data_IF_915182947685
#
_entry.id   IF_915182947685
#
_cell.length_a   1.000
_cell.length_b   1.000
_cell.length_c   1.000
_cell.angle_alpha   90.00
_cell.angle_beta   90.00
_cell.angle_gamma   90.00
#
_symmetry.space_group_name_H-M   'P 1'
#
loop_
_entity.id
_entity.type
_entity.pdbx_description
1 polymer ?
#
# COMPACT_ATOMS: atom_id res chain seq x y z
N UNK A 1 -10.19 28.27 6.70
CA UNK A 1 -8.73 28.59 5.65
C UNK A 1 -7.51 28.29 7.24
N UNK A 2 -7.52 26.72 6.93
CA UNK A 2 -5.98 26.33 7.66
C UNK A 2 -5.12 25.37 6.86
N UNK A 3 -4.71 25.82 5.42
CA UNK A 3 -4.03 24.73 4.44
C UNK A 3 -3.07 24.91 4.60
N UNK A 4 -2.09 25.13 6.20
CA UNK A 4 -1.04 24.82 6.47
C UNK A 4 0.27 23.77 5.86
N UNK A 5 0.73 23.73 5.31
CA UNK A 5 2.06 22.82 5.23
C UNK A 5 3.36 22.73 6.46
N UNK A 6 2.88 21.14 7.33
CA UNK A 6 3.60 21.19 8.53
C UNK A 6 4.49 20.41 7.98
N UNK A 7 5.46 20.47 7.33
CA UNK A 7 6.45 19.63 6.31
C UNK A 7 6.48 18.60 6.24
N UNK A 8 5.55 17.80 6.02
CA UNK A 8 5.09 16.46 6.00
C UNK A 8 4.47 16.33 4.69
N UNK A 9 5.36 16.04 3.46
CA UNK A 9 4.40 15.62 2.04
C UNK A 9 5.01 14.34 1.82
N UNK A 10 3.55 13.98 0.89
CA UNK A 10 3.13 12.80 0.38
C UNK A 10 3.44 12.48 -1.01
N UNK A 11 4.90 11.88 -1.66
CA UNK A 11 4.57 11.62 -2.98
C UNK A 11 4.53 10.37 -3.64
N UNK A 12 3.95 10.13 -4.85
CA UNK A 12 3.65 8.86 -5.89
C UNK A 12 4.90 8.49 -6.35
N UNK A 13 5.37 7.08 -5.63
CA UNK A 13 6.54 7.03 -6.54
C UNK A 13 6.00 6.74 -8.43
N UNK A 14 7.51 7.31 -8.73
CA UNK A 14 7.69 7.16 -10.20
C UNK A 14 6.92 6.07 -10.93
N UNK A 15 7.49 4.46 -10.03
CA UNK A 15 7.38 3.01 -10.94
C UNK A 15 5.63 3.25 -11.29
N UNK A 16 4.92 3.69 -9.50
CA UNK A 16 3.40 3.71 -9.55
C UNK A 16 3.14 4.47 -10.90
N UNK A 17 3.80 6.21 -11.06
CA UNK A 17 2.90 6.80 -11.90
C UNK A 17 3.03 6.27 -13.11
N UNK A 18 4.42 5.90 -13.65
CA UNK A 18 4.51 4.91 -15.43
C UNK A 18 3.62 4.24 -15.66
N UNK A 19 3.61 3.07 -14.66
CA UNK A 19 2.53 2.13 -14.63
C UNK A 19 1.41 2.71 -15.06
N UNK A 20 0.83 3.45 -14.16
CA UNK A 20 -0.21 4.34 -14.37
C UNK A 20 -0.78 4.97 -15.83
N UNK A 21 0.44 5.82 -16.10
CA UNK A 21 0.53 6.09 -17.67
C UNK A 21 0.10 5.20 -18.20
N UNK A 22 1.30 3.98 -18.48
CA UNK A 22 1.10 3.05 -19.66
C UNK A 22 -0.05 2.57 -19.60
N UNK A 23 -0.88 1.87 -18.68
CA UNK A 23 -2.30 1.46 -18.71
C UNK A 23 -3.07 2.39 -19.40
N UNK A 24 -3.54 3.90 -18.66
CA UNK A 24 -3.99 4.58 -19.67
C UNK A 24 -4.22 5.21 -21.14
N UNK A 25 -2.53 4.68 -21.55
CA UNK A 25 -2.09 4.83 -22.71
C UNK A 25 -2.67 3.55 -23.66
N UNK A 26 -2.50 2.45 -23.12
CA UNK A 26 -3.04 1.18 -23.55
C UNK A 26 -4.09 0.92 -23.86
N UNK A 27 -4.95 1.33 -22.34
CA UNK A 27 -6.18 0.94 -22.06
C UNK A 27 -7.25 1.99 -21.70
N UNK A 28 -7.30 3.29 -21.74
CA UNK A 28 -8.13 4.62 -21.93
C UNK A 28 -8.52 4.67 -20.30
N UNK A 29 -8.35 3.35 -19.48
CA UNK A 29 -8.35 3.36 -17.54
C UNK A 29 -7.58 2.24 -16.97
N UNK A 30 -7.35 2.64 -15.96
CA UNK A 30 -6.60 1.96 -14.62
C UNK A 30 -7.01 0.56 -14.51
N UNK A 31 -6.21 -0.23 -14.15
CA UNK A 31 -7.35 -1.12 -14.04
C UNK A 31 -6.52 -1.69 -12.65
N UNK A 32 -7.01 -2.00 -11.42
CA UNK A 32 -6.23 -2.50 -10.67
C UNK A 32 -7.22 -3.78 -9.69
N UNK A 33 -5.97 -5.08 -10.09
CA UNK A 33 -6.21 -5.64 -9.73
C UNK A 33 -6.51 -6.09 -8.23
N UNK A 34 -8.07 -6.87 -7.05
CA UNK A 34 -8.02 -6.97 -5.91
C UNK A 34 -7.47 -8.63 -5.78
N UNK A 35 -7.00 -9.27 -4.79
CA UNK A 35 -6.43 -10.67 -4.59
C UNK A 35 -7.59 -11.06 -3.99
N UNK A 36 -9.12 -10.01 -3.26
CA UNK A 36 -9.41 -10.72 -2.22
C UNK A 36 -9.53 -11.48 -1.46
N UNK A 37 -8.43 -10.72 -0.70
CA UNK A 37 -7.88 -11.26 0.67
C UNK A 37 -7.78 -9.73 1.89
N UNK A 38 -8.68 -10.24 3.01
CA UNK A 38 -8.61 -9.30 3.98
C UNK A 38 -7.56 -9.31 4.89
N UNK A 39 -6.32 -8.14 4.43
CA UNK A 39 -5.22 -8.57 5.45
C UNK A 39 -4.89 -7.44 6.66
N UNK A 40 -5.15 -8.23 7.51
CA UNK A 40 -4.92 -8.15 9.34
C UNK A 40 -2.95 -7.65 9.19
N UNK A 41 -2.76 -6.22 9.64
CA UNK A 41 -1.47 -5.89 9.67
C UNK A 41 -1.05 -6.89 11.01
N UNK A 42 -0.09 -7.34 10.86
CA UNK A 42 0.43 -8.55 12.20
C UNK A 42 1.00 -7.27 13.03
N UNK A 43 0.57 -7.11 14.32
CA UNK A 43 0.97 -6.29 15.17
C UNK A 43 2.14 -7.35 15.91
N UNK A 44 2.95 -6.34 16.60
CA UNK A 44 4.36 -6.92 17.67
C UNK A 44 3.58 -8.03 18.32
N UNK A 45 2.32 -8.02 18.96
CA UNK A 45 2.21 -9.06 20.03
C UNK A 45 1.70 -10.35 19.20
N UNK A 46 0.92 -10.34 17.83
CA UNK A 46 0.39 -11.03 17.14
C UNK A 46 2.21 -12.07 16.38
N UNK A 47 2.80 -11.03 16.27
CA UNK A 47 4.51 -11.49 15.81
C UNK A 47 4.60 -12.33 16.71
N UNK A 48 4.32 -12.30 18.09
CA UNK A 48 5.17 -13.31 19.21
C UNK A 48 4.04 -14.16 19.51
N UNK A 49 3.43 -13.91 19.48
CA UNK A 49 2.24 -15.58 19.31
C UNK A 49 2.46 -16.43 17.99
N UNK A 50 2.62 -15.71 17.28
CA UNK A 50 3.24 -16.74 16.10
C UNK A 50 4.97 -17.11 15.93
N UNK A 51 5.56 -16.55 16.84
CA UNK A 51 6.91 -17.22 16.63
C UNK A 51 7.60 -16.57 15.75
N UNK A 52 7.19 -15.12 15.05
CA UNK A 52 7.70 -14.57 13.74
C UNK A 52 8.84 -13.25 15.07
N UNK A 53 10.03 -13.46 13.91
CA UNK A 53 11.24 -12.44 14.65
C UNK A 53 10.81 -10.66 14.61
N UNK A 54 10.07 -10.50 13.49
CA UNK A 54 9.43 -9.17 13.49
C UNK A 54 8.09 -9.15 12.61
N UNK A 55 7.38 -7.65 13.40
CA UNK A 55 6.25 -7.44 12.96
C UNK A 55 5.69 -6.98 11.50
N UNK A 56 6.60 -7.57 10.60
CA UNK A 56 6.71 -7.39 8.61
C UNK A 56 5.82 -8.49 8.12
N UNK A 57 4.61 -7.44 7.42
CA UNK A 57 4.12 -8.74 6.75
C UNK A 57 2.39 -8.49 6.54
N UNK A 58 1.60 -9.36 5.89
CA UNK A 58 0.11 -9.47 6.36
C UNK A 58 -0.57 -11.01 6.27
N UNK A 59 -0.83 -10.65 7.37
CA UNK A 59 -1.77 -12.06 7.77
C UNK A 59 -2.77 -12.13 7.30
N UNK A 60 -3.33 -13.33 6.25
CA UNK A 60 -3.92 -13.63 5.62
C UNK A 60 -4.75 -14.87 6.40
N UNK A 61 -6.45 -14.18 6.87
CA UNK A 61 -7.20 -14.83 7.07
C UNK A 61 -8.70 -15.04 6.55
#
# INVERSE_FOLDING_TARGET
RSGGFMGISFAIPIDVAMNVKDQLVAHGRVQRGRLGIAIQGVDKELAQSFGLAEAHGALVA
#
